data_IF_758584285500
#
_entry.id   IF_758584285500
#
_cell.length_a   1.000
_cell.length_b   1.000
_cell.length_c   1.000
_cell.angle_alpha   90.00
_cell.angle_beta   90.00
_cell.angle_gamma   90.00
#
_symmetry.space_group_name_H-M   'P 1'
#
loop_
_entity.id
_entity.type
_entity.pdbx_description
1 polymer ?
#
# COMPACT_ATOMS: atom_id res chain seq x y z
N UNK A 1 -6.95 17.47 15.14
CA UNK A 1 -7.30 19.21 14.01
C UNK A 1 -7.27 18.60 12.81
N UNK A 2 -8.36 18.62 12.30
CA UNK A 2 -9.06 17.62 10.59
C UNK A 2 -8.49 19.18 10.08
N UNK A 3 -7.26 18.64 8.92
CA UNK A 3 -7.07 19.49 7.95
C UNK A 3 -8.20 19.62 6.95
N UNK A 4 -8.01 20.46 6.59
CA UNK A 4 -9.31 20.93 5.34
C UNK A 4 -8.29 20.16 4.25
N UNK A 5 -10.10 20.03 3.52
CA UNK A 5 -9.80 18.70 2.03
C UNK A 5 -9.00 19.30 0.84
N UNK A 6 -9.02 20.66 1.16
CA UNK A 6 -8.48 21.24 0.24
C UNK A 6 -6.42 21.32 0.42
N UNK A 7 -6.38 21.76 1.58
CA UNK A 7 -5.06 21.49 1.72
C UNK A 7 -4.27 20.15 1.53
N UNK A 8 -5.14 19.09 2.27
CA UNK A 8 -4.51 17.17 1.76
C UNK A 8 -4.53 17.39 0.68
N UNK A 9 -5.66 17.85 -0.09
CA UNK A 9 -5.69 17.23 -1.31
C UNK A 9 -4.81 18.01 -2.36
N UNK A 10 -4.48 19.10 -2.07
CA UNK A 10 -3.24 19.96 -2.85
C UNK A 10 -1.82 19.21 -2.47
N UNK A 11 -1.61 18.92 -1.03
CA UNK A 11 -0.62 18.33 -0.77
C UNK A 11 -0.36 17.03 -1.25
N UNK A 12 -1.36 16.04 -1.72
CA UNK A 12 -1.62 14.77 -2.46
C UNK A 12 -0.70 14.95 -4.21
N UNK A 13 -1.99 16.34 -4.50
CA UNK A 13 -0.99 16.94 -5.94
C UNK A 13 0.12 16.77 -6.13
N UNK A 14 0.75 17.52 -4.82
CA UNK A 14 2.14 18.11 -4.99
C UNK A 14 3.23 16.73 -5.21
N UNK A 15 3.03 15.86 -4.26
CA UNK A 15 3.46 14.51 -4.25
C UNK A 15 3.21 13.63 -5.56
N UNK A 16 1.78 14.01 -5.90
CA UNK A 16 1.71 12.85 -7.31
C UNK A 16 2.51 13.56 -8.55
N UNK A 17 2.55 14.84 -8.74
CA UNK A 17 3.47 16.24 -9.92
C UNK A 17 4.74 15.63 -9.39
N UNK A 18 5.55 15.54 -8.32
CA UNK A 18 6.83 15.46 -8.01
C UNK A 18 7.28 14.01 -8.33
N UNK A 19 6.63 12.36 -7.89
CA UNK A 19 7.10 11.25 -8.52
C UNK A 19 6.39 11.31 -10.16
N UNK A 20 5.72 11.85 -10.52
CA UNK A 20 6.01 11.72 -11.96
C UNK A 20 6.66 12.28 -12.71
N UNK A 21 7.25 13.84 -12.07
CA UNK A 21 8.31 14.56 -12.80
C UNK A 21 9.68 13.68 -12.56
N UNK A 22 9.77 13.05 -11.32
CA UNK A 22 10.86 12.29 -11.17
C UNK A 22 10.59 10.77 -11.93
N UNK A 23 9.86 10.04 -12.16
CA UNK A 23 9.48 9.36 -13.40
C UNK A 23 10.30 9.55 -14.67
N UNK A 24 9.67 10.87 -15.06
CA UNK A 24 9.89 11.19 -16.43
C UNK A 24 11.72 11.49 -16.73
N UNK A 25 12.39 11.81 -15.48
CA UNK A 25 13.83 11.99 -15.48
C UNK A 25 14.50 10.36 -15.87
N UNK A 26 13.70 9.60 -15.86
CA UNK A 26 15.08 8.30 -15.91
C UNK A 26 14.86 7.93 -17.32
N UNK A 27 16.16 7.47 -17.58
CA UNK A 27 16.28 6.78 -18.53
C UNK A 27 15.75 5.66 -18.86
N UNK A 28 15.49 5.16 -20.40
CA UNK A 28 15.14 4.00 -20.75
C UNK A 28 16.45 2.78 -20.49
N UNK A 29 15.83 2.22 -20.28
CA UNK A 29 16.96 0.62 -20.24
C UNK A 29 16.68 0.14 -21.67
N UNK A 30 17.92 -0.30 -22.16
CA UNK A 30 18.17 -1.01 -23.36
C UNK A 30 18.06 -2.47 -23.18
N UNK A 31 16.74 -3.18 -23.75
CA UNK A 31 16.23 -4.77 -23.89
C UNK A 31 15.31 -4.81 -23.37
N UNK A 32 14.31 -3.68 -22.58
CA UNK A 32 12.74 -3.64 -21.82
C UNK A 32 11.88 -3.21 -21.99
N UNK A 33 10.71 -3.71 -22.84
CA UNK A 33 9.42 -3.60 -22.97
C UNK A 33 8.54 -2.21 -22.69
N UNK A 34 8.96 -2.35 -21.02
CA UNK A 34 8.14 -1.28 -19.86
C UNK A 34 9.37 -0.74 -19.47
N UNK A 35 9.97 0.58 -19.16
CA UNK A 35 10.82 1.48 -18.98
C UNK A 35 10.25 1.79 -17.24
N UNK A 36 11.90 2.19 -16.43
CA UNK A 36 11.23 2.47 -15.31
C UNK A 36 10.44 3.30 -15.16
N UNK A 37 10.18 4.31 -15.77
CA UNK A 37 9.42 5.36 -15.57
C UNK A 37 8.26 5.23 -15.46
N UNK A 38 7.53 4.03 -16.05
CA UNK A 38 5.81 3.71 -16.30
C UNK A 38 5.58 4.12 -14.76
N UNK A 39 5.86 3.14 -13.99
CA UNK A 39 5.03 2.96 -12.47
C UNK A 39 5.42 4.12 -11.68
N UNK A 40 6.68 5.34 -11.54
CA UNK A 40 6.53 6.41 -11.02
C UNK A 40 5.52 7.04 -11.57
N UNK A 41 5.13 7.35 -13.14
CA UNK A 41 4.27 8.16 -13.85
C UNK A 41 3.02 8.01 -13.47
N UNK A 42 2.58 6.25 -13.74
CA UNK A 42 1.38 6.08 -13.73
C UNK A 42 0.72 6.52 -12.08
N UNK A 43 1.84 5.90 -11.10
CA UNK A 43 1.08 5.98 -9.71
C UNK A 43 1.38 7.55 -9.29
N UNK A 44 2.26 8.90 -9.82
CA UNK A 44 2.28 9.93 -9.58
C UNK A 44 1.57 10.37 -10.14
N UNK A 45 0.89 10.18 -11.03
CA UNK A 45 -0.41 11.09 -12.05
C UNK A 45 -1.94 10.38 -11.57
N UNK A 46 -1.91 9.50 -10.77
CA UNK A 46 -3.02 8.57 -10.17
C UNK A 46 -3.17 9.73 -9.15
N UNK A 47 -2.10 9.60 -8.12
CA UNK A 47 -2.10 10.39 -6.92
C UNK A 47 -2.76 11.78 -7.34
N UNK A 48 -1.68 12.52 -8.01
CA UNK A 48 -2.21 13.96 -8.15
C UNK A 48 -3.81 13.81 -8.82
N UNK A 49 -4.29 12.85 -9.65
CA UNK A 49 -5.50 13.06 -10.28
C UNK A 49 -6.80 12.57 -8.45
N UNK A 50 -6.74 11.82 -7.91
CA UNK A 50 -7.01 11.98 -6.80
C UNK A 50 -6.88 12.75 -5.77
N UNK A 51 -5.80 13.42 -5.46
CA UNK A 51 -5.54 15.02 -4.95
C UNK A 51 -6.14 15.64 -5.21
N UNK A 52 -6.63 16.12 -6.80
CA UNK A 52 -7.38 17.03 -7.09
C UNK A 52 -8.63 17.36 -6.97
N UNK A 53 -9.16 15.90 -7.00
CA UNK A 53 -10.67 14.97 -7.05
C UNK A 53 -10.71 15.92 -5.39
N UNK A 54 -10.18 15.13 -4.41
CA UNK A 54 -10.37 15.75 -3.11
C UNK A 54 -10.43 17.32 -2.96
N UNK A 55 -9.28 18.12 -3.32
CA UNK A 55 -9.45 19.24 -3.21
C UNK A 55 -10.14 20.36 -3.99
N UNK A 56 -11.07 19.70 -4.67
CA UNK A 56 -12.12 20.52 -5.15
C UNK A 56 -13.68 19.63 -4.61
N UNK A 57 -13.47 18.92 -4.03
CA UNK A 57 -14.39 18.02 -3.16
C UNK A 57 -15.18 16.78 -4.41
N UNK A 58 -14.72 16.38 -5.17
CA UNK A 58 -15.52 15.75 -6.35
C UNK A 58 -15.46 14.67 -5.39
N UNK A 59 -17.06 14.29 -5.24
CA UNK A 59 -17.55 12.63 -4.79
C UNK A 59 -17.61 13.00 -3.06
N UNK A 60 -17.49 14.24 -2.72
CA UNK A 60 -18.41 14.51 -1.36
C UNK A 60 -19.61 14.02 -1.17
N UNK A 61 -20.79 13.87 -2.64
CA UNK A 61 -21.57 13.36 -2.09
C UNK A 61 -21.75 11.65 -2.50
N UNK A 62 -20.75 11.67 -2.59
CA UNK A 62 -20.62 9.69 -2.52
C UNK A 62 -20.04 9.23 -1.35
N UNK A 63 -19.78 10.41 -0.17
CA UNK A 63 -19.68 10.35 1.39
C UNK A 63 -21.09 9.93 1.95
N UNK A 64 -21.98 9.01 1.53
CA UNK A 64 -22.92 8.59 2.12
C UNK A 64 -22.64 8.50 3.50
N UNK A 65 -23.28 9.15 4.21
CA UNK A 65 -23.08 8.71 6.26
C UNK A 65 -23.08 6.92 6.34
N UNK A 66 -22.24 6.52 6.54
CA UNK A 66 -21.97 4.86 6.70
C UNK A 66 -24.03 4.85 7.55
N UNK A 67 -24.38 4.36 6.74
CA UNK A 67 -26.01 3.93 7.00
C UNK A 67 -25.98 2.08 7.21
N UNK A 68 -25.51 2.17 8.53
CA UNK A 68 -25.07 1.16 9.34
C UNK A 68 -26.58 0.57 9.56
N UNK A 69 -26.40 -0.57 8.49
CA UNK A 69 -27.09 -1.46 8.54
C UNK A 69 -27.64 -2.39 10.31
N UNK A 70 -28.28 -2.05 10.94
CA UNK A 70 -28.60 -2.10 12.86
C UNK A 70 -28.22 -3.81 12.95
N UNK A 71 -26.93 -3.86 12.55
CA UNK A 71 -26.78 -5.42 13.01
C UNK A 71 -26.61 -4.97 14.82
N UNK A 72 -27.99 -5.70 15.40
CA UNK A 72 -27.77 -5.87 16.60
C UNK A 72 -26.89 -6.40 17.35
N UNK A 73 -25.73 -5.64 17.73
CA UNK A 73 -24.41 -6.14 18.32
C UNK A 73 -23.28 -4.72 18.23
N UNK A 74 -23.29 -4.69 19.18
CA UNK A 74 -22.01 -3.37 19.63
C UNK A 74 -21.16 -2.88 18.83
N UNK A 75 -21.80 -1.75 18.15
CA UNK A 75 -21.04 -0.89 17.28
C UNK A 75 -19.83 -0.42 17.82
N UNK A 76 -18.72 -0.92 16.80
CA UNK A 76 -17.65 -0.77 17.68
C UNK A 76 -16.92 0.91 17.51
N UNK A 77 -17.37 1.88 18.60
CA UNK A 77 -16.86 3.17 18.36
C UNK A 77 -15.31 3.36 17.81
N UNK A 78 -15.31 4.25 16.89
CA UNK A 78 -13.99 4.50 16.15
C UNK A 78 -13.19 4.74 17.80
N UNK A 79 -12.02 3.98 17.54
CA UNK A 79 -10.86 3.56 18.87
C UNK A 79 -10.29 5.09 18.73
N UNK A 80 -10.89 5.87 19.63
CA UNK A 80 -10.57 7.27 19.71
C UNK A 80 -9.08 7.22 20.53
N UNK A 81 -8.08 6.39 20.44
CA UNK A 81 -6.48 6.33 21.12
C UNK A 81 -5.94 7.36 20.56
N UNK A 82 -5.07 7.76 21.09
CA UNK A 82 -3.92 8.72 20.33
C UNK A 82 -3.16 7.66 19.60
N UNK A 83 -3.14 6.98 20.20
CA UNK A 83 -2.27 5.60 18.82
C UNK A 83 -2.69 4.84 17.80
N UNK A 84 -4.10 5.47 17.43
CA UNK A 84 -4.83 5.09 16.12
C UNK A 84 -3.93 5.91 15.15
N UNK A 85 -3.62 7.56 15.52
CA UNK A 85 -3.10 7.98 14.67
C UNK A 85 -1.58 7.57 14.28
N UNK A 86 -1.00 6.74 15.17
CA UNK A 86 0.18 5.73 14.87
C UNK A 86 0.42 5.38 13.74
N UNK A 87 -1.12 4.37 13.80
CA UNK A 87 -1.29 3.81 12.69
C UNK A 87 -1.10 4.06 11.33
N UNK A 88 -0.91 5.22 11.15
CA UNK A 88 -0.79 5.86 9.82
C UNK A 88 0.57 5.89 9.43
N UNK A 89 1.55 5.95 9.99
CA UNK A 89 3.07 5.78 10.21
C UNK A 89 3.71 3.81 10.01
N UNK A 90 2.37 3.30 10.18
CA UNK A 90 2.71 1.76 10.36
C UNK A 90 3.21 1.12 8.36
N UNK A 91 2.20 2.00 7.38
CA UNK A 91 3.06 1.85 5.65
C UNK A 91 4.04 2.08 5.70
N UNK A 92 4.65 3.19 5.80
CA UNK A 92 6.20 3.65 5.83
C UNK A 92 7.11 2.89 6.68
N UNK A 93 6.59 2.94 8.07
CA UNK A 93 7.78 1.53 8.89
C UNK A 93 7.48 0.66 8.50
N UNK A 94 7.07 0.21 7.76
CA UNK A 94 6.82 -1.83 6.95
C UNK A 94 8.03 -1.73 6.06
N UNK A 95 7.63 -0.33 4.94
CA UNK A 95 8.24 -0.02 4.12
C UNK A 95 9.51 0.16 4.14
N UNK A 96 9.81 0.95 5.15
CA UNK A 96 11.43 0.28 5.95
C UNK A 96 12.16 -0.67 6.35
N UNK A 97 11.74 -1.24 7.16
CA UNK A 97 11.62 -3.35 7.99
C UNK A 97 11.56 -3.82 5.99
N UNK A 98 11.10 -3.59 5.39
CA UNK A 98 11.24 -4.52 3.79
C UNK A 98 12.51 -4.32 3.05
N UNK A 99 12.51 -2.74 2.91
CA UNK A 99 14.17 -2.36 2.39
C UNK A 99 15.68 -2.74 3.48
N UNK A 100 15.40 -2.98 4.90
CA UNK A 100 16.30 -3.45 5.35
C UNK A 100 16.51 -4.97 5.52
N UNK A 101 15.55 -5.66 5.69
CA UNK A 101 15.59 -6.79 6.20
C UNK A 101 15.67 -7.89 4.53
N UNK A 102 14.56 -7.79 3.63
CA UNK A 102 14.37 -8.49 2.27
C UNK A 102 15.28 -9.50 1.64
N UNK A 103 16.50 -8.95 1.27
CA UNK A 103 17.45 -9.48 1.18
C UNK A 103 18.21 -10.62 2.40
N UNK A 104 17.81 -10.31 3.36
CA UNK A 104 18.15 -11.45 4.77
C UNK A 104 17.51 -12.38 4.54
N UNK A 105 16.20 -11.88 4.99
CA UNK A 105 15.10 -13.10 5.18
C UNK A 105 14.54 -13.57 3.93
N UNK A 106 14.70 -13.06 2.93
CA UNK A 106 13.57 -13.06 1.61
C UNK A 106 12.05 -12.71 1.58
N UNK A 107 11.74 -12.62 0.47
CA UNK A 107 10.54 -12.08 0.28
C UNK A 107 9.43 -12.54 0.59
N UNK A 108 9.08 -14.03 1.08
CA UNK A 108 8.31 -14.81 1.43
C UNK A 108 8.01 -14.25 3.29
N UNK A 109 9.03 -14.54 3.55
CA UNK A 109 8.85 -14.49 5.45
C UNK A 109 8.81 -12.67 5.38
N UNK A 110 9.35 -11.76 5.02
CA UNK A 110 9.30 -10.46 5.10
C UNK A 110 7.61 -9.87 4.61
N UNK A 111 7.31 -10.62 3.79
CA UNK A 111 6.22 -10.27 3.03
C UNK A 111 4.61 -10.95 3.89
N UNK A 112 5.43 -11.87 4.67
CA UNK A 112 4.03 -12.90 5.21
C UNK A 112 3.98 -11.89 6.49
N UNK A 113 5.15 -11.47 7.43
CA UNK A 113 5.30 -10.29 8.41
C UNK A 113 4.60 -9.55 7.97
N UNK A 114 4.69 -8.62 6.92
CA UNK A 114 4.17 -7.46 6.08
C UNK A 114 2.64 -7.38 6.30
N UNK A 115 2.13 -8.47 5.91
CA UNK A 115 0.74 -8.75 5.54
C UNK A 115 -0.20 -8.97 6.89
N UNK A 116 0.54 -9.85 7.76
CA UNK A 116 0.16 -10.74 9.23
C UNK A 116 -0.28 -8.98 9.92
N UNK A 117 0.77 -8.25 10.02
CA UNK A 117 1.11 -7.28 10.80
C UNK A 117 -0.08 -6.30 10.35
N UNK A 118 0.39 -6.03 9.32
CA UNK A 118 -1.64 -5.12 8.23
C UNK A 118 -2.74 -5.06 8.45
N UNK A 119 -3.08 -6.25 8.19
CA UNK A 119 -4.10 -7.02 8.58
C UNK A 119 -4.44 -7.54 10.30
N UNK A 120 -3.72 -7.69 11.34
CA UNK A 120 -4.10 -7.50 12.96
C UNK A 120 -4.00 -5.92 12.88
N UNK A 121 -3.29 -5.26 12.81
CA UNK A 121 -3.48 -3.56 12.56
C UNK A 121 -4.65 -2.92 12.60
N UNK A 122 -5.40 -3.63 11.18
CA UNK A 122 -6.42 -3.01 10.73
C UNK A 122 -7.73 -4.15 11.30
N UNK A 123 -7.54 -4.37 12.31
CA UNK A 123 -8.29 -5.17 13.45
C UNK A 123 -8.34 -6.49 12.63
N UNK A 124 -8.35 -7.03 11.99
CA UNK A 124 -8.35 -8.68 11.23
C UNK A 124 -7.91 -9.57 12.61
N UNK A 125 -9.28 -10.50 12.16
CA UNK A 125 -9.41 -11.66 13.51
C UNK A 125 -7.75 -12.28 13.40
N UNK A 126 -7.28 -12.76 13.85
CA UNK A 126 -6.14 -14.24 13.76
C UNK A 126 -6.43 -15.56 12.55
N UNK A 127 -7.66 -15.92 12.72
CA UNK A 127 -8.23 -16.84 11.87
C UNK A 127 -8.23 -16.71 10.40
N UNK A 128 -8.19 -15.02 10.09
CA UNK A 128 -8.19 -14.73 8.55
C UNK A 128 -6.89 -14.20 8.64
N UNK A 129 -6.21 -13.06 9.41
CA UNK A 129 -5.12 -12.88 8.72
C UNK A 129 -3.94 -14.09 8.64
N UNK A 130 -3.73 -15.00 9.73
CA UNK A 130 -3.23 -16.20 9.55
C UNK A 130 -3.10 -16.66 8.41
N UNK A 131 -4.19 -17.16 7.08
CA UNK A 131 -3.95 -17.90 6.44
C UNK A 131 -4.04 -16.53 5.16
N UNK A 132 -4.12 -15.46 5.20
CA UNK A 132 -4.00 -14.30 4.58
C UNK A 132 -2.63 -14.53 3.86
N UNK A 133 -2.00 -13.89 5.09
CA UNK A 133 -0.43 -13.78 5.63
C UNK A 133 0.34 -15.14 4.60
N UNK A 134 -0.23 -16.43 4.55
CA UNK A 134 0.58 -17.26 4.26
C UNK A 134 0.30 -17.55 2.81
N UNK A 135 -0.74 -16.91 2.32
CA UNK A 135 -1.63 -17.17 0.88
C UNK A 135 -1.34 -16.16 0.16
N UNK A 136 -1.49 -14.63 0.59
CA UNK A 136 -1.30 -13.68 -0.11
C UNK A 136 0.50 -13.35 -1.00
N UNK A 137 1.37 -13.75 0.02
CA UNK A 137 3.04 -14.19 -0.55
C UNK A 137 3.18 -14.74 -1.44
N UNK A 138 2.36 -15.54 -1.31
CA UNK A 138 3.23 -17.11 -2.10
C UNK A 138 2.48 -16.96 -3.54
N UNK A 139 0.85 -16.33 -3.53
CA UNK A 139 -0.10 -16.12 -5.28
C UNK A 139 0.87 -15.01 -5.32
N UNK A 140 1.57 -13.81 -4.64
CA UNK A 140 2.33 -12.80 -5.25
C UNK A 140 3.80 -13.34 -5.40
N UNK A 141 4.06 -14.09 -5.25
CA UNK A 141 5.82 -14.60 -5.67
C UNK A 141 5.54 -15.57 -6.99
N UNK A 142 4.20 -16.01 -6.86
CA UNK A 142 4.12 -17.23 -8.32
C UNK A 142 3.72 -16.28 -9.37
N UNK A 143 2.81 -15.24 -9.28
CA UNK A 143 3.12 -14.13 -10.75
C UNK A 143 3.88 -13.06 -10.37
N UNK A 144 4.41 -13.19 -9.77
CA UNK A 144 6.23 -12.09 -10.09
C UNK A 144 7.55 -13.19 -10.56
N UNK A 145 7.21 -14.82 -10.09
CA UNK A 145 8.53 -15.73 -10.84
C UNK A 145 7.73 -16.17 -12.00
N UNK A 146 6.59 -16.46 -12.21
CA UNK A 146 6.10 -17.51 -13.27
C UNK A 146 5.34 -16.58 -14.20
N UNK A 147 4.60 -15.21 -14.10
CA UNK A 147 4.18 -14.64 -15.11
C UNK A 147 4.72 -13.14 -15.37
N UNK A 148 5.59 -12.32 -14.38
CA UNK A 148 6.40 -11.30 -14.82
C UNK A 148 7.46 -11.64 -15.20
N UNK A 149 7.85 -12.62 -14.56
CA UNK A 149 9.52 -13.28 -14.69
C UNK A 149 10.56 -11.97 -14.31
N UNK A 150 10.14 -11.53 -12.76
CA UNK A 150 11.15 -10.87 -12.33
C UNK A 150 11.64 -11.39 -10.91
N UNK A 151 12.75 -11.57 -10.52
CA UNK A 151 13.73 -11.90 -9.56
C UNK A 151 13.03 -11.91 -8.45
N UNK A 152 12.80 -12.30 -7.76
CA UNK A 152 12.08 -11.63 -6.15
C UNK A 152 13.75 -12.48 -4.90
N UNK A 153 13.84 -11.21 -4.00
CA UNK A 153 14.92 -11.97 -2.98
C UNK A 153 14.34 -13.44 -2.20
N UNK A 154 15.68 -14.40 -2.63
CA UNK A 154 15.67 -15.14 -1.98
C UNK A 154 15.79 -15.75 -0.50
N UNK A 155 16.46 -14.75 -0.54
CA UNK A 155 16.52 -15.00 1.36
C UNK A 155 17.16 -16.10 2.00
N UNK A 156 16.81 -16.92 2.90
CA UNK A 156 17.13 -17.91 3.59
C UNK A 156 15.55 -19.32 3.13
N UNK A 157 15.07 -18.61 2.72
CA UNK A 157 13.92 -20.21 1.92
C UNK A 157 14.02 -19.61 1.02
N UNK A 158 15.11 -20.17 -0.38
CA UNK A 158 14.79 -19.82 -1.26
C UNK A 158 13.54 -21.29 -2.13
N UNK A 159 12.84 -20.71 -2.61
CA UNK A 159 12.03 -21.37 -3.81
C UNK A 159 12.51 -21.72 -4.74
N UNK A 160 12.41 -22.43 -5.09
CA UNK A 160 12.96 -23.29 -7.05
C UNK A 160 11.94 -23.55 -7.67
N UNK A 161 10.67 -23.07 -7.57
CA UNK A 161 9.71 -23.26 -8.20
C UNK A 161 9.43 -22.28 -8.83
#
# INVERSE_FOLDING_TARGET
MRLPDRVTGLFLVGLGAAAAYGGWQLPPVPGQPVGPNVFPLVIGSGLALCGLAIAFGIGRSFEEEEHLIPVEGDQPQPPTGKLYGLRALLPPALLLFYVAIADRLGFILTATLIVYVTATALGARWKVALPLAVLAPIGIHLIFSKLLRVPLPPGVLPMPW
#
